data_IF_788127748018
#
_entry.id   IF_788127748018
#
_cell.length_a   1.000
_cell.length_b   1.000
_cell.length_c   1.000
_cell.angle_alpha   90.00
_cell.angle_beta   90.00
_cell.angle_gamma   90.00
#
_symmetry.space_group_name_H-M   'P 1'
#
loop_
_entity.id
_entity.type
_entity.pdbx_description
1 polymer ?
#
# COMPACT_ATOMS: atom_id res chain seq x y z
N UNK A 1 19.85 24.65 -3.68
CA UNK A 1 18.88 25.13 -3.68
C UNK A 1 17.60 24.30 -3.44
N UNK A 2 17.99 24.68 -1.95
CA UNK A 2 16.32 23.84 -1.49
C UNK A 2 15.10 24.21 -0.55
N UNK A 3 15.57 25.93 -0.92
CA UNK A 3 15.28 27.15 -0.43
C UNK A 3 13.91 27.50 -1.07
N UNK A 4 13.65 27.40 -2.50
CA UNK A 4 12.39 27.88 -3.10
C UNK A 4 11.41 26.94 -3.62
N UNK A 5 10.98 25.90 -2.86
CA UNK A 5 10.35 25.10 -2.42
C UNK A 5 8.82 25.36 -1.76
N UNK A 6 8.57 26.91 -1.09
CA UNK A 6 7.89 27.09 -0.05
C UNK A 6 6.63 26.60 0.00
N UNK A 7 5.59 26.36 -1.25
CA UNK A 7 4.31 25.24 -0.88
C UNK A 7 4.62 23.94 -0.48
N UNK A 8 5.80 23.38 -0.74
CA UNK A 8 6.21 22.04 -0.32
C UNK A 8 5.84 22.21 1.40
N UNK A 9 6.47 23.01 1.90
CA UNK A 9 5.94 22.74 3.65
C UNK A 9 4.76 23.14 4.10
N UNK A 10 4.40 23.70 3.72
CA UNK A 10 2.64 23.69 3.51
C UNK A 10 2.21 21.95 3.36
N UNK A 11 2.79 21.15 3.13
CA UNK A 11 2.24 19.94 2.99
C UNK A 11 2.31 19.09 4.56
N UNK A 12 3.86 19.73 5.27
CA UNK A 12 3.70 19.57 7.06
C UNK A 12 2.31 19.80 7.67
N UNK A 13 2.20 20.68 7.54
CA UNK A 13 0.89 21.49 8.79
C UNK A 13 -0.52 20.93 7.59
N UNK A 14 -0.39 20.41 6.67
CA UNK A 14 -1.58 20.70 5.97
C UNK A 14 -2.05 18.63 6.03
N UNK A 15 -0.84 17.63 6.77
CA UNK A 15 -0.68 16.58 6.97
C UNK A 15 -1.05 16.42 8.22
N UNK A 16 -0.57 17.33 9.24
CA UNK A 16 -0.80 17.22 10.72
C UNK A 16 -2.01 17.56 11.48
N UNK A 17 -3.17 18.70 10.45
CA UNK A 17 -4.44 19.09 10.31
C UNK A 17 -5.19 18.02 9.34
N UNK A 18 -4.98 17.17 8.70
CA UNK A 18 -5.67 15.84 8.15
C UNK A 18 -5.72 14.99 9.47
N UNK A 19 -4.30 14.16 10.07
CA UNK A 19 -4.04 13.37 11.65
C UNK A 19 -5.20 14.01 12.16
N UNK A 20 -5.08 15.15 12.43
CA UNK A 20 -6.25 15.79 13.88
C UNK A 20 -7.56 15.37 12.98
N UNK A 21 -8.11 15.69 11.98
CA UNK A 21 -9.50 15.51 11.54
C UNK A 21 -9.51 13.95 11.56
N UNK A 22 -8.09 13.16 11.31
CA UNK A 22 -8.36 11.42 11.35
C UNK A 22 -8.97 11.54 12.87
N UNK A 23 -8.35 11.89 13.84
CA UNK A 23 -8.22 11.41 14.73
C UNK A 23 -9.25 11.76 15.78
N UNK A 24 -10.36 12.75 15.57
CA UNK A 24 -11.12 13.09 15.76
C UNK A 24 -12.46 12.27 15.19
N UNK A 25 -12.80 12.75 14.25
CA UNK A 25 -13.76 12.70 13.50
C UNK A 25 -13.81 10.28 12.24
N UNK A 26 -12.78 10.82 11.13
CA UNK A 26 -12.43 9.21 10.34
C UNK A 26 -12.25 8.32 10.89
N UNK A 27 -11.19 8.34 11.95
CA UNK A 27 -11.14 6.82 13.01
C UNK A 27 -12.54 6.07 13.64
N UNK A 28 -13.57 6.95 13.38
CA UNK A 28 -14.88 6.18 13.66
C UNK A 28 -15.47 5.89 12.69
N UNK A 29 -15.39 6.33 11.45
CA UNK A 29 -16.20 6.19 10.01
C UNK A 29 -15.41 4.72 9.52
N UNK A 30 -16.52 4.40 8.92
CA UNK A 30 -15.99 2.82 8.06
C UNK A 30 -15.05 2.80 7.33
N UNK A 31 -15.18 3.60 6.47
CA UNK A 31 -14.38 3.42 4.88
C UNK A 31 -12.85 4.52 4.70
N UNK A 32 -13.34 5.92 5.44
CA UNK A 32 -12.66 7.04 5.25
C UNK A 32 -11.93 6.99 5.80
N UNK A 33 -11.41 6.66 7.04
CA UNK A 33 -10.27 6.38 8.34
C UNK A 33 -9.35 5.61 7.47
N UNK A 34 -9.55 4.37 7.25
CA UNK A 34 -8.48 3.03 6.19
C UNK A 34 -7.93 3.95 4.81
N UNK A 35 -8.80 4.96 4.11
CA UNK A 35 -8.41 5.41 2.85
C UNK A 35 -7.49 6.35 3.32
N UNK A 36 -7.73 6.83 4.27
CA UNK A 36 -6.77 7.98 4.09
C UNK A 36 -5.52 7.93 4.89
N UNK A 37 -5.29 6.82 5.81
CA UNK A 37 -4.13 6.47 6.32
C UNK A 37 -3.70 6.03 5.32
N UNK A 38 -4.26 4.96 4.04
CA UNK A 38 -3.60 4.25 2.93
C UNK A 38 -3.01 5.39 2.22
N UNK A 39 -3.55 6.25 2.01
CA UNK A 39 -3.12 7.47 1.61
C UNK A 39 -1.95 8.57 1.88
N UNK A 40 -1.94 8.17 3.17
CA UNK A 40 -0.44 8.43 3.96
C UNK A 40 0.57 7.79 3.94
N UNK A 41 0.55 6.52 3.36
CA UNK A 41 1.44 5.24 2.95
C UNK A 41 1.71 5.77 2.21
N UNK A 42 1.07 5.65 0.94
CA UNK A 42 1.22 6.07 -0.60
C UNK A 42 1.96 7.26 -0.40
N UNK A 43 1.58 8.37 0.21
CA UNK A 43 2.07 9.81 -0.10
C UNK A 43 3.26 9.90 1.14
N UNK A 44 3.85 9.02 1.79
CA UNK A 44 5.07 8.70 2.38
C UNK A 44 6.15 8.73 0.44
N UNK A 45 5.21 7.87 -0.05
CA UNK A 45 6.48 7.47 -1.62
C UNK A 45 6.30 8.43 -2.15
N UNK A 46 5.04 9.20 -2.31
CA UNK A 46 4.65 10.66 -3.61
C UNK A 46 6.34 11.78 -2.74
N UNK A 47 6.09 11.85 -1.29
CA UNK A 47 6.75 12.86 -0.50
C UNK A 47 8.55 12.83 -1.10
N UNK A 48 9.15 11.39 -1.42
CA UNK A 48 10.14 11.05 -1.40
C UNK A 48 10.36 11.68 -3.27
N UNK A 49 9.29 11.68 -3.87
CA UNK A 49 10.01 11.87 -5.71
C UNK A 49 9.87 13.13 -5.71
N UNK A 50 8.92 14.31 -4.94
CA UNK A 50 9.26 15.20 -4.50
C UNK A 50 10.68 15.83 -3.91
N UNK A 51 11.55 15.06 -3.09
CA UNK A 51 12.25 15.78 -2.87
C UNK A 51 13.30 15.01 -3.23
N UNK A 52 13.56 14.16 -4.17
CA UNK A 52 14.38 14.18 -5.03
C UNK A 52 14.74 14.59 -6.75
N UNK A 53 13.67 15.50 -6.79
CA UNK A 53 12.76 15.78 -8.42
C UNK A 53 14.32 16.48 -8.99
N UNK A 54 15.26 17.65 -8.16
CA UNK A 54 16.37 17.56 -9.07
C UNK A 54 17.54 16.14 -9.20
N UNK A 55 17.93 15.64 -8.56
CA UNK A 55 18.37 14.12 -8.75
C UNK A 55 17.82 13.08 -9.81
N UNK A 56 16.39 13.28 -10.06
CA UNK A 56 15.75 12.75 -11.12
C UNK A 56 16.00 13.16 -12.47
N UNK A 57 15.75 14.88 -12.36
CA UNK A 57 15.88 15.44 -13.59
C UNK A 57 17.93 15.29 -14.26
N UNK A 58 18.34 15.11 -13.10
CA UNK A 58 19.72 14.44 -13.74
C UNK A 58 19.79 13.69 -14.17
N UNK A 59 19.38 12.35 -13.14
CA UNK A 59 19.06 11.13 -13.88
C UNK A 59 18.78 11.29 -15.53
N UNK A 60 17.86 11.47 -15.68
CA UNK A 60 16.63 12.03 -16.75
C UNK A 60 18.01 12.43 -17.98
N UNK A 61 18.51 13.17 -17.53
CA UNK A 61 19.48 13.52 -18.92
C UNK A 61 20.78 12.85 -19.12
N UNK A 62 21.48 11.98 -17.99
CA UNK A 62 22.40 11.36 -18.60
C UNK A 62 22.04 9.62 -18.56
N UNK A 63 20.78 9.05 -18.16
CA UNK A 63 20.25 7.72 -18.57
C UNK A 63 18.74 7.83 -18.69
N UNK A 64 18.54 8.24 -19.48
CA UNK A 64 16.95 8.51 -19.63
C UNK A 64 15.99 7.45 -19.66
N UNK A 65 16.52 6.10 -20.19
CA UNK A 65 15.88 5.04 -19.99
C UNK A 65 15.95 4.29 -18.38
N UNK A 66 16.87 4.57 -17.53
CA UNK A 66 16.70 4.25 -16.42
C UNK A 66 15.90 5.29 -15.05
N UNK A 67 15.98 6.44 -16.09
CA UNK A 67 15.02 7.22 -15.27
C UNK A 67 13.29 7.11 -16.00
N UNK A 68 12.90 6.83 -16.93
CA UNK A 68 11.38 6.28 -17.19
C UNK A 68 11.40 4.78 -16.29
N UNK A 69 12.30 3.94 -16.60
CA UNK A 69 12.11 2.79 -15.24
C UNK A 69 11.86 2.78 -13.84
N UNK A 70 12.89 4.25 -13.27
CA UNK A 70 13.16 4.04 -11.97
C UNK A 70 11.46 5.18 -11.76
N UNK A 71 10.75 5.94 -12.75
CA UNK A 71 9.38 6.57 -12.52
C UNK A 71 8.39 5.61 -12.52
N UNK A 72 8.39 4.49 -13.54
CA UNK A 72 7.32 3.52 -13.09
C UNK A 72 7.77 2.57 -12.00
N UNK A 73 8.52 2.37 -11.73
CA UNK A 73 8.81 1.28 -10.38
C UNK A 73 8.40 2.05 -9.21
N UNK A 74 8.20 3.61 -9.22
CA UNK A 74 7.97 4.84 -8.24
C UNK A 74 6.87 4.53 -8.04
N UNK A 75 5.48 4.77 -9.30
CA UNK A 75 4.25 5.07 -9.02
C UNK A 75 4.03 3.76 -9.03
N UNK A 76 4.67 2.44 -9.09
CA UNK A 76 4.13 1.14 -9.05
C UNK A 76 4.17 0.83 -7.48
N UNK A 77 5.26 1.34 -6.91
CA UNK A 77 5.64 1.26 -5.42
C UNK A 77 4.79 2.13 -4.74
N UNK A 78 4.05 3.14 -5.08
CA UNK A 78 3.09 3.97 -4.12
C UNK A 78 1.65 3.17 -4.21
N UNK A 79 1.71 2.74 -5.59
CA UNK A 79 0.14 1.69 -5.51
C UNK A 79 0.41 0.74 -4.40
N UNK A 80 1.45 0.09 -5.02
CA UNK A 80 1.75 -1.36 -4.00
C UNK A 80 1.22 -1.13 -2.21
N UNK A 81 1.65 0.40 -1.96
CA UNK A 81 1.49 0.95 -0.66
C UNK A 81 0.77 0.99 -0.22
N UNK A 82 -0.16 2.03 -1.15
CA UNK A 82 -1.66 2.15 -1.10
C UNK A 82 -2.45 1.28 -0.69
N UNK A 83 -2.38 0.04 -1.85
CA UNK A 83 -3.73 -0.98 -2.34
C UNK A 83 -3.04 -2.23 -0.78
N UNK A 84 -2.08 -2.26 -0.60
CA UNK A 84 -1.69 -3.55 0.47
C UNK A 84 -1.78 -2.69 2.04
N UNK A 85 -1.87 -1.53 2.41
CA UNK A 85 -2.35 -0.96 3.58
C UNK A 85 -3.82 -0.74 3.54
N UNK A 86 -4.54 -0.55 2.54
CA UNK A 86 -5.70 -0.54 2.72
C UNK A 86 -6.53 -1.69 2.75
N UNK A 87 -6.11 -2.73 2.18
CA UNK A 87 -6.43 -4.22 2.67
C UNK A 87 -6.20 -4.43 3.52
N UNK A 88 -4.83 -4.49 4.39
CA UNK A 88 -4.79 -4.49 5.63
C UNK A 88 -5.42 -3.90 6.53
N UNK A 89 -5.75 -3.12 6.67
CA UNK A 89 -6.57 -1.94 7.46
C UNK A 89 -7.88 -2.45 7.84
N UNK A 90 -8.52 -2.92 6.48
CA UNK A 90 -9.62 -3.57 6.45
C UNK A 90 -9.75 -4.72 7.26
N UNK A 91 -8.92 -5.75 6.93
CA UNK A 91 -8.64 -6.99 7.39
C UNK A 91 -8.74 -6.76 8.95
N UNK A 92 -8.08 -5.65 9.61
CA UNK A 92 -7.14 -5.25 11.00
C UNK A 92 -8.89 -4.86 11.32
N UNK A 93 -9.56 -4.00 10.84
CA UNK A 93 -11.19 -3.65 11.65
C UNK A 93 -11.36 -5.15 12.00
N UNK A 94 -11.67 -5.98 10.85
CA UNK A 94 -12.16 -7.43 10.99
C UNK A 94 -11.81 -7.84 12.56
N UNK A 95 -10.47 -8.01 12.52
CA UNK A 95 -9.78 -8.80 13.62
C UNK A 95 -10.05 -8.06 14.84
N UNK A 96 -10.57 -6.37 14.89
CA UNK A 96 -11.10 -5.20 15.83
C UNK A 96 -12.37 -5.54 16.32
N UNK A 97 -13.35 -6.11 15.53
CA UNK A 97 -15.11 -6.00 15.66
C UNK A 97 -15.70 -5.67 17.07
N UNK A 98 -15.00 -7.19 17.64
CA UNK A 98 -16.02 -6.75 18.99
C UNK A 98 -15.57 -5.71 19.52
N UNK A 99 -14.15 -5.39 20.08
CA UNK A 99 -13.55 -4.13 20.52
C UNK A 99 -14.20 -3.29 19.76
N UNK A 100 -14.51 -2.59 18.98
CA UNK A 100 -14.81 -1.90 18.12
C UNK A 100 -16.75 -1.44 18.36
N UNK A 101 -17.25 -2.11 18.14
CA UNK A 101 -18.34 -2.52 18.65
C UNK A 101 -18.65 -2.21 20.23
N UNK A 102 -17.94 -2.60 20.63
CA UNK A 102 -18.19 -2.50 22.60
C UNK A 102 -17.67 -0.77 22.67
N UNK A 103 -16.44 -0.05 21.89
CA UNK A 103 -16.25 1.48 21.97
C UNK A 103 -17.43 2.17 21.54
N UNK A 104 -18.11 1.59 20.51
CA UNK A 104 -19.27 2.01 19.95
C UNK A 104 -18.69 2.72 18.77
N UNK A 105 -17.52 2.56 18.15
CA UNK A 105 -17.01 2.64 16.60
C UNK A 105 -17.74 2.19 15.27
N UNK A 106 -18.08 2.90 14.47
CA UNK A 106 -18.74 2.57 13.69
C UNK A 106 -18.05 2.15 12.00
N UNK A 107 -17.25 0.98 12.15
CA UNK A 107 -15.97 0.57 11.50
C UNK A 107 -17.09 -0.12 10.58
N UNK A 108 -16.30 -0.83 9.39
CA UNK A 108 -16.89 -1.34 8.18
C UNK A 108 -17.58 -2.39 8.79
N UNK A 109 -16.70 -3.29 9.70
CA UNK A 109 -17.66 -4.82 10.08
C UNK A 109 -18.56 -4.67 11.30
N UNK A 110 -18.68 -3.32 12.19
CA UNK A 110 -19.93 -3.18 12.85
C UNK A 110 -20.87 -2.84 11.86
N UNK A 111 -20.73 -1.87 10.79
CA UNK A 111 -21.79 -1.25 9.65
C UNK A 111 -22.59 -2.26 9.03
N UNK A 112 -21.57 -3.11 8.11
CA UNK A 112 -21.79 -3.96 7.14
C UNK A 112 -21.99 -5.48 7.45
N UNK A 113 -21.45 -5.72 8.79
CA UNK A 113 -21.21 -7.15 9.34
C UNK A 113 -20.04 -7.55 8.69
N UNK A 114 -19.44 -8.96 9.13
CA UNK A 114 -18.00 -9.76 8.72
C UNK A 114 -17.76 -9.93 7.22
N UNK A 115 -19.39 -10.06 6.57
CA UNK A 115 -19.07 -10.71 5.04
C UNK A 115 -18.74 -9.83 4.68
N UNK A 116 -19.66 -8.39 4.35
CA UNK A 116 -20.10 -7.30 3.89
C UNK A 116 -18.26 -6.95 3.59
N UNK A 117 -17.82 -6.33 4.97
CA UNK A 117 -16.48 -6.32 5.58
C UNK A 117 -15.41 -7.37 4.47
N UNK A 118 -15.42 -8.27 4.52
CA UNK A 118 -14.59 -9.38 3.66
C UNK A 118 -14.55 -8.33 1.85
N UNK A 119 -15.55 -8.43 1.91
CA UNK A 119 -15.87 -8.24 -0.17
C UNK A 119 -15.37 -7.10 -0.38
N UNK A 120 -15.22 -5.79 0.83
CA UNK A 120 -14.52 -4.56 0.76
C UNK A 120 -13.07 -4.94 1.10
N UNK A 121 -12.88 -5.52 1.57
CA UNK A 121 -10.98 -5.81 1.73
C UNK A 121 -10.77 -7.16 0.31
N UNK A 122 -11.74 -7.42 -0.26
CA UNK A 122 -11.11 -8.04 -1.32
C UNK A 122 -11.10 -7.38 -2.83
N UNK A 123 -11.52 -6.34 -2.88
CA UNK A 123 -11.03 -5.66 -4.08
C UNK A 123 -9.54 -4.95 -4.02
N UNK A 124 -9.32 -4.41 -2.96
CA UNK A 124 -8.04 -3.73 -2.96
C UNK A 124 -6.81 -5.12 -2.86
N UNK A 125 -7.08 -6.28 -2.37
CA UNK A 125 -6.70 -7.31 -2.16
C UNK A 125 -6.20 -8.00 -3.80
N UNK A 126 -7.24 -8.02 -4.85
CA UNK A 126 -7.28 -8.45 -5.95
C UNK A 126 -6.43 -7.48 -7.12
N UNK A 127 -6.89 -5.91 -6.94
CA UNK A 127 -6.31 -5.10 -7.52
C UNK A 127 -4.93 -4.91 -7.44
N UNK A 128 -4.31 -5.04 -5.82
CA UNK A 128 -2.72 -5.47 -5.54
C UNK A 128 -2.32 -6.53 -6.35
N UNK A 129 -2.73 -7.49 -7.17
CA UNK A 129 -2.72 -9.05 -7.56
C UNK A 129 -2.35 -8.58 -9.07
N UNK A 130 -3.37 -7.97 -9.21
CA UNK A 130 -3.24 -7.14 -11.02
C UNK A 130 -1.83 -6.53 -11.16
N UNK A 131 -1.77 -5.69 -10.10
CA UNK A 131 -0.69 -4.74 -9.73
C UNK A 131 0.46 -5.32 -9.96
N UNK A 132 0.89 -6.35 -9.32
CA UNK A 132 1.85 -7.12 -8.98
C UNK A 132 2.68 -8.24 -10.50
N UNK A 133 1.22 -8.12 -10.78
CA UNK A 133 1.09 -9.44 -11.86
C UNK A 133 1.66 -8.56 -12.89
N UNK A 134 1.00 -7.61 -13.68
CA UNK A 134 1.42 -6.33 -14.30
C UNK A 134 3.03 -6.08 -14.18
N UNK A 135 3.11 -5.52 -12.71
CA UNK A 135 4.81 -5.05 -12.92
C UNK A 135 6.10 -6.32 -12.48
N UNK A 136 5.27 -7.14 -12.26
CA UNK A 136 6.47 -8.43 -12.37
C UNK A 136 6.69 -8.60 -14.34
N UNK A 137 5.68 -8.76 -14.91
CA UNK A 137 6.25 -9.34 -16.23
C UNK A 137 6.61 -7.77 -17.35
N UNK A 138 6.08 -6.53 -16.60
CA UNK A 138 6.92 -5.72 -16.99
C UNK A 138 8.23 -5.23 -16.88
N UNK A 139 8.51 -5.81 -15.42
CA UNK A 139 10.11 -5.93 -15.21
C UNK A 139 11.01 -7.49 -15.74
N UNK A 140 10.49 -8.12 -15.66
CA UNK A 140 11.33 -9.46 -16.67
C UNK A 140 10.41 -9.30 -18.17
N UNK A 141 10.00 -8.42 -18.93
CA UNK A 141 10.08 -8.12 -20.26
C UNK A 141 11.68 -6.97 -20.29
N UNK A 142 11.93 -6.36 -19.53
CA UNK A 142 13.00 -5.60 -19.10
C UNK A 142 14.27 -5.93 -19.23
N UNK A 143 14.50 -7.00 -19.02
CA UNK A 143 15.69 -8.28 -18.31
C UNK A 143 15.84 -8.18 -17.03
N UNK A 144 15.03 -7.74 -15.67
CA UNK A 144 14.84 -7.70 -15.02
C UNK A 144 14.69 -8.96 -14.03
N UNK A 145 15.00 -9.56 -14.76
CA UNK A 145 14.15 -11.12 -14.41
C UNK A 145 14.25 -11.87 -13.00
N UNK A 146 15.01 -11.48 -11.66
CA UNK A 146 14.70 -11.28 -10.83
C UNK A 146 13.84 -11.05 -9.52
N UNK A 147 13.50 -9.75 -10.27
CA UNK A 147 12.65 -8.80 -9.77
C UNK A 147 11.17 -9.19 -10.61
N UNK A 148 10.84 -9.43 -11.58
CA UNK A 148 10.06 -9.76 -12.23
C UNK A 148 9.25 -11.43 -11.59
N UNK A 149 10.03 -12.28 -11.56
CA UNK A 149 9.91 -13.42 -10.56
C UNK A 149 9.36 -13.20 -9.25
N UNK A 150 10.11 -12.48 -8.81
CA UNK A 150 10.07 -12.23 -6.87
C UNK A 150 8.42 -11.26 -7.20
N UNK A 151 8.16 -10.24 -7.99
CA UNK A 151 6.78 -9.81 -7.72
C UNK A 151 5.82 -10.67 -8.37
N UNK A 152 6.21 -11.22 -9.21
CA UNK A 152 5.13 -12.38 -10.32
C UNK A 152 4.65 -13.30 -9.51
N UNK A 153 5.66 -14.18 -8.26
CA UNK A 153 5.37 -15.26 -7.80
C UNK A 153 5.83 -15.71 -6.24
N UNK A 154 6.38 -14.55 -6.15
CA UNK A 154 6.66 -14.75 -3.99
C UNK A 154 5.90 -13.90 -4.07
N UNK A 155 5.80 -11.92 -4.47
CA UNK A 155 4.71 -11.00 -3.93
C UNK A 155 2.89 -11.74 -3.94
N UNK A 156 2.88 -11.90 -5.84
CA UNK A 156 1.10 -12.48 -5.94
C UNK A 156 1.15 -13.62 -5.09
N UNK A 157 1.89 -14.82 -4.95
CA UNK A 157 2.02 -15.77 -3.97
C UNK A 157 1.48 -15.73 -2.71
N UNK A 158 1.59 -14.82 -1.67
CA UNK A 158 1.69 -14.04 -0.32
C UNK A 158 0.11 -13.74 -0.50
N UNK A 159 0.52 -12.64 -1.34
CA UNK A 159 -1.19 -12.18 -1.47
C UNK A 159 -2.55 -12.82 -1.82
N UNK A 160 -2.42 -14.08 -2.52
CA UNK A 160 -3.07 -14.81 -2.89
C UNK A 160 -3.65 -15.56 -1.75
N UNK A 161 -2.47 -16.47 -0.88
CA UNK A 161 -2.57 -17.13 -0.43
C UNK A 161 -3.30 -15.99 1.30
N UNK A 162 -2.95 -14.77 1.55
CA UNK A 162 -4.06 -13.99 1.95
C UNK A 162 -5.43 -13.89 1.60
N UNK A 163 -5.74 -13.56 0.15
CA UNK A 163 -7.27 -13.85 0.01
C UNK A 163 -7.78 -14.73 -0.48
N UNK A 164 -7.04 -16.04 -0.32
CA UNK A 164 -7.77 -17.43 0.25
C UNK A 164 -7.73 -17.77 1.87
N UNK A 165 -7.16 -17.05 2.58
CA UNK A 165 -7.46 -17.54 3.98
C UNK A 165 -8.34 -16.35 4.53
N UNK A 166 -8.32 -14.95 4.12
CA UNK A 166 -9.55 -14.30 4.54
C UNK A 166 -11.05 -14.93 4.24
N UNK A 167 -10.94 -15.09 2.89
CA UNK A 167 -12.27 -16.16 2.64
C UNK A 167 -12.60 -17.19 3.15
N UNK A 168 -11.86 -17.83 3.82
CA UNK A 168 -12.24 -19.13 4.82
C UNK A 168 -12.43 -18.68 6.16
N UNK A 169 -11.55 -17.16 6.80
CA UNK A 169 -11.44 -16.71 8.19
C UNK A 169 -12.78 -16.59 8.59
N UNK A 170 -13.22 -16.88 9.84
CA UNK A 170 -14.31 -16.37 10.78
C UNK A 170 -14.16 -16.12 12.09
N UNK A 171 -13.05 -15.78 12.85
CA UNK A 171 -12.73 -15.39 13.99
C UNK A 171 -11.44 -14.58 13.73
N UNK A 172 -11.55 -13.90 14.89
CA UNK A 172 -10.23 -12.53 15.29
C UNK A 172 -9.12 -13.22 14.68
N UNK A 173 -8.59 -14.49 15.42
CA UNK A 173 -7.33 -15.05 15.49
C UNK A 173 -7.17 -15.31 13.33
N UNK A 174 -8.06 -15.73 12.69
CA UNK A 174 -8.08 -15.75 11.17
C UNK A 174 -7.60 -14.58 10.73
N UNK A 175 -8.09 -13.40 11.15
CA UNK A 175 -8.41 -12.07 10.26
C UNK A 175 -6.85 -11.56 10.57
N UNK A 176 -6.34 -11.96 12.39
CA UNK A 176 -5.14 -11.55 12.35
C UNK A 176 -3.95 -12.55 11.81
N UNK A 177 -3.66 -13.59 11.60
CA UNK A 177 -3.64 -14.49 10.48
C UNK A 177 -3.18 -13.87 9.12
N UNK A 178 -4.21 -13.16 8.47
CA UNK A 178 -4.51 -12.64 7.17
C UNK A 178 -3.44 -11.10 7.57
N UNK A 179 -3.99 -10.30 8.54
CA UNK A 179 -2.99 -9.06 8.59
C UNK A 179 -1.74 -9.72 8.61
N UNK A 180 -1.02 -10.29 9.34
CA UNK A 180 -0.08 -11.13 9.20
C UNK A 180 0.68 -11.03 7.84
N UNK A 181 0.15 -11.94 7.21
CA UNK A 181 0.56 -12.12 5.91
C UNK A 181 0.83 -10.82 4.98
N UNK A 182 -0.64 -10.08 5.18
CA UNK A 182 -0.70 -8.44 4.46
C UNK A 182 0.63 -7.87 5.09
N UNK A 183 1.03 -7.59 5.77
CA UNK A 183 2.56 -7.16 6.48
C UNK A 183 4.16 -8.17 5.94
N UNK A 184 3.59 -9.15 5.59
CA UNK A 184 4.64 -9.81 5.02
C UNK A 184 4.32 -9.30 3.28
N UNK A 185 3.36 -9.31 2.48
CA UNK A 185 3.12 -8.77 1.24
C UNK A 185 4.27 -7.50 1.25
N UNK A 186 3.47 -6.20 2.07
CA UNK A 186 4.89 -5.12 2.04
C UNK A 186 5.73 -5.18 2.61
N UNK A 187 6.23 -6.06 3.46
CA UNK A 187 7.57 -6.59 3.53
C UNK A 187 8.21 -6.97 2.11
N UNK A 188 7.53 -8.03 1.54
CA UNK A 188 8.06 -8.53 -0.01
C UNK A 188 8.31 -7.55 -0.96
N UNK A 189 7.59 -6.40 -1.22
CA UNK A 189 6.94 -4.54 -1.84
C UNK A 189 8.37 -4.37 -1.59
N UNK A 190 9.00 -4.03 -0.15
CA UNK A 190 10.56 -3.45 0.26
C UNK A 190 11.57 -4.09 -0.74
N UNK A 191 11.33 -5.78 0.12
CA UNK A 191 12.44 -6.25 -1.26
C UNK A 191 13.07 -5.96 -1.97
N UNK A 192 11.26 -6.35 -3.02
CA UNK A 192 11.54 -5.85 -4.90
C UNK A 192 12.22 -4.77 -4.64
N UNK A 193 12.34 -4.08 -4.40
CA UNK A 193 13.15 -2.31 -4.76
C UNK A 193 14.76 -2.76 -4.37
N UNK A 194 15.30 -3.17 -3.22
CA UNK A 194 16.30 -4.19 -3.45
C UNK A 194 17.13 -4.76 -4.40
N UNK A 195 16.38 -5.69 -4.89
CA UNK A 195 16.19 -6.47 -5.86
C UNK A 195 16.33 -5.71 -7.20
N UNK A 196 15.95 -4.90 -7.32
CA UNK A 196 15.34 -4.29 -9.11
C UNK A 196 17.09 -3.32 -8.74
N UNK A 197 17.71 -2.93 -7.98
CA UNK A 197 18.62 -2.24 -7.32
C UNK A 197 19.74 -3.31 -7.80
N UNK A 198 19.99 -4.56 -7.44
CA UNK A 198 20.71 -5.57 -7.61
C UNK A 198 20.83 -5.66 -9.22
N UNK A 199 19.89 -5.90 -10.02
CA UNK A 199 19.69 -6.08 -10.95
C UNK A 199 19.80 -4.49 -12.12
N UNK A 200 20.28 -3.30 -11.82
CA UNK A 200 20.70 -2.16 -12.91
C UNK A 200 22.06 -2.11 -12.74
#
# INVERSE_FOLDING_TARGET
MYVERLPLAALFPLAVALLWVYARWLKRMPFWGNLLVSLFCAGVVALLWLAETEGIARLRALAPERAALLQVVFWAFAALAFLANLFREIVKDLEDLEGDAAAGARTLPVVWGPEGSRRWAFLPGVLLILLMVWGGLWLYGRGLVWSGLWAGLGVVGLQAGALLHLGKAKSSADYGAVSRQAKLVMGGGLLLLGIILLEL
#
